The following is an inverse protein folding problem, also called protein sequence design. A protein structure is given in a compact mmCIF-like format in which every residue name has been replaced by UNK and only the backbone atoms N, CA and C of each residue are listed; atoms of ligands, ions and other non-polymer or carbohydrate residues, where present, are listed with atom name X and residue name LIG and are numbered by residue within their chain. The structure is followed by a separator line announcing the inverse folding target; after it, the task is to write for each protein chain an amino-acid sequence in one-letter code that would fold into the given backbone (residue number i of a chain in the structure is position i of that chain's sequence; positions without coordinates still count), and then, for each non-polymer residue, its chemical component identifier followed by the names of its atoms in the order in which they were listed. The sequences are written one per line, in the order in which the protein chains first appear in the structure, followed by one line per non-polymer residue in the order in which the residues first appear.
data_IF_516235758034
#
_entry.id   IF_516235758034
#
_cell.length_a   1.000
_cell.length_b   1.000
_cell.length_c   1.000
_cell.angle_alpha   90.00
_cell.angle_beta   90.00
_cell.angle_gamma   90.00
#
_symmetry.space_group_name_H-M   'P 1'
#
loop_
_entity.id
_entity.type
_entity.pdbx_description
1 polymer ?
#
# COMPACT_ATOMS: atom_id res chain seq x y z
N UNK A 1 -15.17 4.64 12.35
CA UNK A 1 -14.13 4.06 11.48
C UNK A 1 -13.12 5.12 11.04
N UNK A 2 -11.91 5.34 11.64
CA UNK A 2 -10.26 5.70 11.86
C UNK A 2 -9.52 5.10 10.77
N UNK A 3 -10.07 4.42 9.66
CA UNK A 3 -9.04 3.98 8.72
C UNK A 3 -9.31 4.58 7.24
N UNK A 4 -9.29 6.14 7.40
CA UNK A 4 -9.75 6.94 6.09
C UNK A 4 -9.57 6.34 4.66
N UNK A 5 -8.57 5.34 4.75
CA UNK A 5 -8.13 5.41 3.05
C UNK A 5 -9.75 4.37 3.03
N UNK A 6 -9.85 2.93 3.73
CA UNK A 6 -10.81 2.76 3.81
C UNK A 6 -12.41 2.83 3.25
N UNK A 7 -12.43 4.28 4.04
CA UNK A 7 -13.88 5.44 4.17
C UNK A 7 -13.45 5.34 2.58
N UNK A 8 -12.53 6.15 2.54
CA UNK A 8 -12.64 6.62 0.33
C UNK A 8 -12.84 6.02 -0.40
N UNK A 9 -12.31 4.49 0.35
CA UNK A 9 -12.73 3.17 -1.18
C UNK A 9 -14.05 3.16 -1.11
N UNK A 10 -14.18 3.08 0.03
CA UNK A 10 -16.29 2.78 -0.04
C UNK A 10 -17.01 3.79 -0.62
N UNK A 11 -16.32 5.12 -0.22
CA UNK A 11 -17.09 6.38 -1.22
C UNK A 11 -16.56 6.74 -2.75
N UNK A 12 -16.18 5.44 -3.37
CA UNK A 12 -15.57 5.20 -4.62
C UNK A 12 -14.74 6.43 -5.20
N UNK A 13 -13.59 7.33 -3.91
CA UNK A 13 -12.81 7.67 -4.23
C UNK A 13 -11.25 7.20 -4.39
N UNK A 14 -10.48 7.17 -5.30
CA UNK A 14 -8.93 7.07 -5.53
C UNK A 14 -8.43 7.50 -4.02
N UNK A 15 -7.27 6.75 -4.10
CA UNK A 15 -6.12 6.53 -2.94
C UNK A 15 -5.12 6.28 -2.98
N UNK A 16 -3.90 7.48 -2.42
CA UNK A 16 -2.51 7.05 -3.22
C UNK A 16 -1.83 7.27 -1.33
N UNK A 17 -0.66 5.84 -1.74
CA UNK A 17 0.18 5.81 -0.62
C UNK A 17 1.68 6.15 -0.91
N UNK A 18 2.09 6.67 -0.52
CA UNK A 18 3.63 7.64 -0.54
C UNK A 18 4.56 6.07 -0.15
N UNK A 19 5.77 5.46 -0.57
CA UNK A 19 6.13 4.91 -0.46
C UNK A 19 7.44 5.24 0.44
N UNK A 20 7.59 3.88 2.00
CA UNK A 20 8.75 4.27 2.44
C UNK A 20 9.81 3.02 2.29
N UNK A 21 10.76 3.57 2.25
CA UNK A 21 12.25 2.13 2.39
C UNK A 21 12.96 2.03 3.14
N UNK A 22 13.11 3.39 4.09
CA UNK A 22 14.14 4.10 4.52
C UNK A 22 13.74 3.94 6.20
N UNK A 23 14.22 3.40 7.21
CA UNK A 23 14.31 4.09 8.58
C UNK A 23 14.30 4.64 9.52
N UNK A 24 13.91 5.74 8.35
CA UNK A 24 14.06 7.47 9.01
C UNK A 24 12.79 7.91 9.17
N UNK A 25 12.71 8.51 10.89
CA UNK A 25 11.18 8.96 11.37
C UNK A 25 11.09 10.31 10.78
N UNK A 26 11.67 11.16 10.13
CA UNK A 26 12.02 12.40 10.00
C UNK A 26 11.28 12.40 8.62
N UNK A 27 11.86 11.80 7.72
CA UNK A 27 11.08 11.54 6.20
C UNK A 27 9.84 10.61 6.28
N UNK A 28 9.41 9.61 7.12
CA UNK A 28 8.18 9.27 7.95
C UNK A 28 7.40 10.64 7.93
N UNK A 29 7.75 11.23 8.61
CA UNK A 29 6.92 12.73 9.06
C UNK A 29 6.78 13.34 7.91
N UNK A 30 7.40 13.37 7.45
CA UNK A 30 7.34 14.48 6.22
C UNK A 30 6.13 14.22 5.09
N UNK A 31 6.63 12.55 4.94
CA UNK A 31 5.55 11.99 3.83
C UNK A 31 4.16 11.66 4.44
N UNK A 32 4.41 11.53 5.59
CA UNK A 32 3.05 11.01 6.07
C UNK A 32 2.06 12.57 6.21
N UNK A 33 2.46 14.07 5.99
CA UNK A 33 2.10 15.26 6.34
C UNK A 33 2.03 15.82 4.50
N UNK A 34 2.51 15.40 3.36
CA UNK A 34 2.78 15.28 1.82
C UNK A 34 1.33 15.12 1.40
N UNK A 35 0.29 14.99 1.93
CA UNK A 35 -0.89 14.74 1.43
C UNK A 35 -1.10 13.23 0.74
N UNK A 36 -0.34 12.05 1.33
CA UNK A 36 -0.71 11.18 0.84
C UNK A 36 -1.83 10.37 1.56
N UNK A 37 -2.93 9.50 1.50
CA UNK A 37 -3.45 9.01 2.02
C UNK A 37 -3.33 8.06 2.87
N UNK A 38 -2.26 6.96 2.82
CA UNK A 38 -1.16 6.50 2.77
C UNK A 38 0.27 6.07 3.47
N UNK A 39 0.77 5.57 4.13
CA UNK A 39 2.30 5.11 3.55
C UNK A 39 2.28 3.58 3.63
N UNK A 40 2.84 3.37 2.43
CA UNK A 40 3.33 2.24 2.14
C UNK A 40 4.46 1.59 2.54
N UNK A 41 5.05 1.49 3.69
CA UNK A 41 6.48 0.79 4.31
C UNK A 41 6.64 -0.47 4.48
N UNK A 42 7.98 -0.31 3.29
CA UNK A 42 8.10 -1.73 2.30
C UNK A 42 8.88 -2.18 3.25
N UNK A 43 8.32 -3.91 3.76
CA UNK A 43 9.28 -4.71 4.49
C UNK A 43 9.95 -6.17 3.91
N UNK A 44 9.14 -6.05 1.99
CA UNK A 44 10.07 -7.22 2.13
C UNK A 44 11.42 -6.94 0.96
N UNK A 45 11.34 -5.61 0.74
CA UNK A 45 12.50 -5.54 0.04
C UNK A 45 13.83 -4.58 0.82
N UNK A 46 13.29 -3.87 1.85
CA UNK A 46 13.80 -3.48 2.64
C UNK A 46 14.87 -3.61 3.70
N UNK A 47 15.80 -3.11 4.36
CA UNK A 47 16.13 -4.03 5.57
C UNK A 47 15.58 -3.73 7.06
N UNK A 48 14.72 -3.06 7.23
CA UNK A 48 14.35 -2.73 7.85
C UNK A 48 13.46 -3.71 9.11
N UNK A 49 13.73 -3.36 10.14
CA UNK A 49 12.86 -4.72 11.26
C UNK A 49 11.41 -3.78 11.83
N UNK A 50 11.13 -4.56 12.40
CA UNK A 50 9.82 -4.12 13.32
C UNK A 50 10.20 -3.05 14.40
N UNK A 51 11.07 -2.92 14.24
CA UNK A 51 11.30 -1.93 15.96
C UNK A 51 11.46 -0.30 15.05
N UNK A 52 12.24 -0.50 14.25
CA UNK A 52 12.38 0.86 13.19
C UNK A 52 11.01 1.29 12.85
N UNK A 53 10.36 0.30 12.10
CA UNK A 53 9.18 0.61 11.79
C UNK A 53 8.08 1.22 12.98
N UNK A 54 8.15 0.89 14.09
CA UNK A 54 7.17 0.68 15.15
C UNK A 54 7.41 2.06 15.80
N UNK A 55 9.06 2.64 15.64
CA UNK A 55 9.26 3.88 16.14
C UNK A 55 9.03 4.89 14.95
N UNK A 56 9.05 4.56 13.37
CA UNK A 56 8.51 5.80 12.73
C UNK A 56 6.86 5.81 12.68
N UNK A 57 6.19 4.69 12.73
CA UNK A 57 4.39 4.92 12.96
C UNK A 57 4.19 6.15 14.60
N UNK A 58 5.50 5.62 15.40
CA UNK A 58 5.09 6.55 16.62
C UNK A 58 5.17 7.71 16.47
N UNK A 59 6.47 8.14 16.04
CA UNK A 59 6.89 9.49 15.53
C UNK A 59 5.63 10.20 14.40
N UNK A 60 5.15 9.37 13.93
CA UNK A 60 3.83 9.93 12.87
C UNK A 60 2.66 9.70 13.55
N UNK A 61 2.52 9.77 14.66
CA UNK A 61 1.17 9.52 15.68
C UNK A 61 0.52 11.09 15.21
N UNK A 62 -1.03 10.29 14.99
CA UNK A 62 -1.85 11.82 14.19
C UNK A 62 -1.72 12.14 13.06
N UNK A 63 -0.66 12.14 12.43
CA UNK A 63 -0.64 12.69 11.10
C UNK A 63 -1.51 12.18 10.44
N UNK A 64 -1.89 12.65 9.45
CA UNK A 64 -3.13 12.37 8.58
C UNK A 64 -3.05 10.56 7.38
N UNK A 65 -1.89 10.62 7.16
CA UNK A 65 -1.68 9.66 5.79
C UNK A 65 -1.82 8.64 7.10
N UNK A 66 -2.48 7.02 6.57
CA UNK A 66 -2.54 5.63 7.63
C UNK A 66 -1.35 4.96 7.08
N UNK A 67 -0.81 4.33 8.37
CA UNK A 67 0.42 3.39 8.09
C UNK A 67 -0.07 1.99 7.14
N UNK A 68 0.44 1.46 6.08
CA UNK A 68 -0.07 0.36 5.72
C UNK A 68 1.24 -0.43 5.64
N UNK A 69 1.96 -1.88 5.96
CA UNK A 69 3.03 -2.02 5.50
C UNK A 69 2.71 -3.88 4.78
N UNK A 70 4.21 -3.61 3.95
CA UNK A 70 4.27 -4.56 3.20
C UNK A 70 4.86 -5.61 4.02
N UNK A 71 4.05 -6.74 4.38
CA UNK A 71 5.41 -7.69 4.93
C UNK A 71 5.63 -8.73 4.19
N UNK A 72 6.99 -9.58 4.66
CA UNK A 72 7.68 -10.08 4.25
C UNK A 72 6.89 -11.22 3.67
N UNK A 73 6.21 -11.93 4.50
CA UNK A 73 4.93 -13.14 3.82
C UNK A 73 3.72 -13.29 4.69
N UNK A 74 2.42 -13.54 4.38
CA UNK A 74 1.65 -13.91 5.38
C UNK A 74 1.86 -14.85 6.50
N UNK A 75 2.82 -15.28 7.28
CA UNK A 75 3.27 -15.23 8.68
C UNK A 75 2.16 -14.88 9.50
N UNK A 76 2.18 -16.02 10.61
CA UNK A 76 1.47 -15.51 11.83
C UNK A 76 2.39 -14.02 11.95
N UNK A 77 3.23 -14.37 12.70
CA UNK A 77 3.93 -13.34 13.24
C UNK A 77 4.65 -12.29 12.71
N UNK A 78 4.56 -12.24 11.01
CA UNK A 78 4.75 -10.52 10.45
C UNK A 78 3.12 -9.92 10.49
N UNK A 79 2.22 -10.83 9.98
CA UNK A 79 0.78 -9.94 10.43
C UNK A 79 0.51 -10.08 11.42
N UNK A 80 0.95 -10.13 12.57
CA UNK A 80 0.41 -9.97 14.35
C UNK A 80 1.52 -8.87 14.54
N UNK A 81 2.93 -8.78 14.35
CA UNK A 81 3.73 -8.28 14.65
C UNK A 81 3.30 -6.69 13.66
N UNK A 82 3.06 -6.37 12.66
CA UNK A 82 2.47 -5.45 11.34
C UNK A 82 1.18 -4.92 12.03
N UNK A 83 0.37 -5.24 12.71
CA UNK A 83 -0.72 -4.90 13.28
C UNK A 83 -0.72 -4.53 14.93
N UNK A 84 -0.01 -5.25 15.74
CA UNK A 84 0.36 -4.79 16.78
C UNK A 84 1.49 -3.26 17.15
N UNK A 85 2.19 -3.59 15.93
CA UNK A 85 2.96 -2.09 16.02
C UNK A 85 2.17 -0.28 15.34
N UNK A 86 0.83 -1.16 15.12
CA UNK A 86 -0.58 -0.10 14.36
C UNK A 86 -0.58 0.26 12.94
N UNK A 87 0.07 -1.03 12.13
CA UNK A 87 -0.56 -0.58 10.51
C UNK A 87 -2.02 -0.89 10.58
N UNK A 88 -2.85 -0.53 9.81
CA UNK A 88 -4.58 -0.60 9.31
C UNK A 88 -4.22 -1.08 8.13
N UNK A 89 -3.09 -0.98 7.22
CA UNK A 89 -3.21 -2.00 5.80
C UNK A 89 -2.11 -2.97 6.08
N UNK A 90 -2.07 -4.09 5.70
CA UNK A 90 -1.51 -5.57 5.42
C UNK A 90 -1.32 -6.25 3.91
N UNK A 91 -0.34 -5.64 3.22
CA UNK A 91 0.24 -5.44 2.10
C UNK A 91 0.62 -6.82 2.08
N UNK A 92 0.22 -7.76 1.51
CA UNK A 92 0.68 -9.41 1.38
C UNK A 92 1.07 -9.49 -0.07
N UNK A 93 2.43 -9.82 -0.44
CA UNK A 93 3.63 -10.07 -1.71
C UNK A 93 2.86 -11.44 -2.63
N UNK A 94 3.43 -11.19 -3.53
CA UNK A 94 3.33 -12.64 -4.19
C UNK A 94 2.11 -13.77 -3.74
N UNK A 95 1.16 -13.38 -3.93
CA UNK A 95 -0.35 -13.75 -3.73
C UNK A 95 -0.50 -15.02 -4.83
N UNK A 96 -0.04 -16.63 -4.66
CA UNK A 96 0.23 -17.27 -5.74
C UNK A 96 -1.22 -18.57 -5.21
N UNK A 97 -1.14 -18.19 -4.21
CA UNK A 97 -2.44 -19.37 -3.41
C UNK A 97 -3.49 -18.57 -3.00
N UNK A 98 -4.85 -19.02 -2.75
CA UNK A 98 -5.77 -18.65 -2.17
C UNK A 98 -5.71 -18.68 -0.21
N UNK A 99 -4.48 -19.85 -0.05
CA UNK A 99 -4.29 -20.36 1.10
C UNK A 99 -3.29 -19.37 1.41
N UNK A 100 -2.82 -18.22 0.89
CA UNK A 100 -1.79 -16.99 1.76
C UNK A 100 -2.77 -16.04 1.84
N UNK A 101 -3.40 -15.36 1.05
CA UNK A 101 -4.38 -14.12 1.52
C UNK A 101 -5.71 -14.62 2.70
N UNK A 102 -5.87 -15.75 2.52
CA UNK A 102 -6.99 -16.16 3.67
C UNK A 102 -5.79 -16.41 5.32
N UNK A 103 -5.04 -17.05 5.07
CA UNK A 103 -3.70 -16.80 5.90
C UNK A 103 -3.83 -15.38 6.48
N UNK A 104 -3.34 -14.20 5.78
CA UNK A 104 -3.14 -12.96 6.10
C UNK A 104 -5.02 -12.48 6.68
N UNK A 105 -5.74 -12.75 6.09
CA UNK A 105 -7.02 -11.96 6.74
C UNK A 105 -7.47 -12.56 8.20
N UNK A 106 -6.83 -14.33 8.43
CA UNK A 106 -7.19 -14.77 9.33
C UNK A 106 -6.14 -14.66 10.53
N UNK A 107 -5.10 -14.03 10.16
CA UNK A 107 -3.81 -13.41 11.11
C UNK A 107 -4.46 -12.16 11.43
N UNK A 108 -4.62 -11.12 10.43
CA UNK A 108 -4.78 -9.55 10.72
C UNK A 108 -6.10 -8.97 11.18
N UNK A 109 -7.11 -10.39 11.25
CA UNK A 109 -8.86 -10.16 12.38
C UNK A 109 -8.77 -10.94 13.70
N UNK A 110 -9.07 -10.25 14.58
CA UNK A 110 -9.53 -11.10 16.00
C UNK A 110 -11.36 -11.96 15.65
N UNK A 111 -11.26 -12.57 16.55
CA UNK A 111 -12.61 -13.70 16.45
C UNK A 111 -13.88 -12.82 16.74
N UNK A 112 -14.71 -13.19 15.89
CA UNK A 112 -15.24 -14.47 15.23
C UNK A 112 -14.52 -14.81 13.98
N UNK A 113 -13.79 -13.79 13.48
CA UNK A 113 -13.70 -13.56 11.84
C UNK A 113 -12.10 -14.34 11.40
N UNK A 114 -11.04 -14.09 12.37
CA UNK A 114 -9.80 -14.63 12.54
C UNK A 114 -9.25 -15.14 13.32
N UNK A 115 -7.83 -15.31 13.68
CA UNK A 115 -7.15 -15.40 14.73
C UNK A 115 -6.36 -15.25 15.99
N UNK A 116 -6.40 -13.75 15.29
CA UNK A 116 -5.22 -12.41 15.60
C UNK A 116 -5.41 -12.66 17.40
N UNK A 117 -4.37 -12.79 17.80
CA UNK A 117 -4.20 -13.05 19.62
C UNK A 117 -3.79 -11.71 20.44
N UNK A 118 -4.80 -11.81 21.54
CA UNK A 118 -4.91 -10.23 22.09
C UNK A 118 -3.61 -9.78 22.70
N UNK A 119 -2.57 -10.04 22.25
CA UNK A 119 -1.17 -9.39 22.75
C UNK A 119 -1.23 -7.90 23.11
N UNK A 120 -1.03 -7.48 23.59
CA UNK A 120 -0.09 -6.31 23.87
C UNK A 120 0.47 -5.66 22.62
N UNK A 121 0.09 -4.15 22.01
CA UNK A 121 1.09 -3.44 21.40
C UNK A 121 0.86 -1.52 20.82
N UNK A 122 1.15 -1.55 20.49
CA UNK A 122 0.88 0.69 20.76
C UNK A 122 -0.12 0.83 19.56
N UNK A 123 -0.79 0.12 19.30
CA UNK A 123 -2.28 0.45 18.36
C UNK A 123 -3.11 1.00 19.43
N UNK A 124 -3.22 0.75 20.75
CA UNK A 124 -4.23 1.10 21.59
C UNK A 124 -3.58 2.46 22.11
N UNK A 125 -2.76 3.00 22.11
CA UNK A 125 -2.18 4.48 21.48
C UNK A 125 -2.12 4.99 20.96
N UNK A 126 -2.19 4.49 19.37
CA UNK A 126 -2.64 5.09 18.20
C UNK A 126 -3.88 5.74 17.66
N UNK A 127 -4.70 4.24 18.09
CA UNK A 127 -6.25 4.67 17.81
C UNK A 127 -7.41 4.20 18.42
N UNK A 128 -7.11 4.85 19.56
CA UNK A 128 -7.94 4.53 20.97
C UNK A 128 -7.97 3.21 21.66
N UNK A 129 -8.57 3.20 22.84
CA UNK A 129 -8.82 2.00 23.77
C UNK A 129 -9.84 1.12 23.37
N UNK A 130 -10.41 1.25 22.68
CA UNK A 130 -11.61 0.53 21.66
C UNK A 130 -11.05 -0.03 20.48
N UNK A 131 -9.63 0.01 19.99
CA UNK A 131 -9.61 -0.39 19.15
C UNK A 131 -9.55 -2.14 18.61
N UNK A 132 -9.68 -3.13 19.70
CA UNK A 132 -9.79 -4.14 19.59
C UNK A 132 -11.23 -4.55 19.34
N UNK A 133 -12.30 -3.96 19.77
CA UNK A 133 -13.85 -3.86 19.28
C UNK A 133 -13.97 -3.69 17.87
N UNK A 134 -13.22 -2.85 17.66
CA UNK A 134 -13.27 -2.14 15.93
C UNK A 134 -12.40 -2.48 14.92
N UNK A 135 -11.14 -3.09 15.14
CA UNK A 135 -10.03 -3.19 14.10
C UNK A 135 -10.38 -4.22 13.57
N UNK A 136 -11.13 -5.17 13.17
CA UNK A 136 -11.50 -6.25 12.66
C UNK A 136 -12.47 -5.51 11.36
N UNK A 137 -13.16 -3.82 11.74
CA UNK A 137 -13.67 -2.76 10.51
C UNK A 137 -12.44 -2.17 10.18
N UNK A 138 -11.52 -1.89 10.37
CA UNK A 138 -10.56 -0.70 10.34
C UNK A 138 -9.32 -1.49 9.57
N UNK A 139 -8.81 -2.75 9.74
CA UNK A 139 -7.57 -3.06 8.87
C UNK A 139 -7.89 -3.56 7.66
N UNK A 140 -7.69 -3.19 6.89
CA UNK A 140 -7.47 -3.63 5.47
C UNK A 140 -6.38 -4.92 4.68
N UNK A 141 -6.32 -5.60 4.35
CA UNK A 141 -6.02 -6.65 3.56
C UNK A 141 -5.62 -6.30 2.21
N UNK A 142 -4.79 -6.27 1.58
CA UNK A 142 -4.37 -5.97 0.44
C UNK A 142 -3.69 -6.93 -0.44
N UNK A 143 -4.17 -8.01 -1.34
CA UNK A 143 -3.15 -9.07 -2.17
C UNK A 143 -3.09 -8.59 -2.84
N UNK A 144 -1.41 -8.63 -3.16
CA UNK A 144 -0.47 -8.11 -4.48
C UNK A 144 -0.51 -10.01 -5.75
N UNK A 145 -1.36 -9.26 -7.08
CA UNK A 145 -0.58 -10.37 -7.91
C UNK A 145 0.42 -9.83 -8.63
N UNK A 146 1.28 -10.68 -8.73
CA UNK A 146 2.69 -10.33 -9.23
C UNK A 146 3.07 -11.52 -10.13
N UNK A 147 2.69 -12.33 -10.67
CA UNK A 147 2.82 -13.56 -11.37
C UNK A 147 1.12 -13.57 -12.26
N UNK A 148 1.67 -14.83 -13.33
CA UNK A 148 0.46 -15.51 -14.21
C UNK A 148 -0.40 -16.08 -13.25
N UNK A 149 0.50 -17.07 -12.20
CA UNK A 149 -0.39 -17.80 -11.04
C UNK A 149 -1.15 -17.19 -10.11
N UNK A 150 -1.10 -15.53 -10.35
CA UNK A 150 -1.53 -14.80 -9.12
C UNK A 150 -3.20 -14.05 -9.91
N UNK A 151 -2.83 -13.55 -11.72
CA UNK A 151 -4.04 -13.58 -12.18
C UNK A 151 -4.49 -14.55 -12.55
N UNK A 152 -4.60 -15.99 -12.54
CA UNK A 152 -5.58 -16.91 -12.48
C UNK A 152 -6.54 -16.90 -11.44
N UNK A 153 -5.94 -16.54 -10.29
CA UNK A 153 -6.62 -16.78 -8.97
C UNK A 153 -7.20 -15.59 -8.42
N UNK A 154 -7.24 -14.69 -9.61
CA UNK A 154 -7.28 -13.38 -9.02
C UNK A 154 -8.85 -12.92 -8.31
N UNK A 155 -10.24 -13.28 -9.31
CA UNK A 155 -11.39 -14.04 -8.87
C UNK A 155 -11.37 -14.36 -7.30
N UNK A 156 -11.38 -15.51 -7.01
CA UNK A 156 -11.28 -16.00 -5.87
C UNK A 156 -10.18 -15.54 -4.82
N UNK A 157 -8.98 -14.76 -5.17
CA UNK A 157 -8.60 -13.92 -4.41
C UNK A 157 -9.47 -12.90 -3.51
N UNK A 158 -10.28 -11.83 -4.86
CA UNK A 158 -10.98 -10.83 -4.20
C UNK A 158 -12.22 -11.06 -3.58
N UNK A 159 -12.92 -12.69 -3.83
CA UNK A 159 -13.97 -13.07 -3.09
C UNK A 159 -13.67 -13.58 -1.66
N UNK A 160 -12.58 -13.46 -1.04
CA UNK A 160 -11.65 -13.45 0.10
C UNK A 160 -12.97 -12.86 0.60
N UNK A 161 -13.07 -12.93 2.13
CA UNK A 161 -13.91 -12.23 2.99
C UNK A 161 -13.09 -11.65 3.90
N UNK A 162 -12.97 -10.53 3.66
CA UNK A 162 -11.61 -9.54 4.62
C UNK A 162 -10.78 -8.76 3.68
N UNK A 163 -10.40 -9.57 2.09
CA UNK A 163 -9.63 -8.77 1.20
C UNK A 163 -10.44 -7.51 0.89
N UNK A 164 -9.84 -6.31 0.89
CA UNK A 164 -10.42 -4.96 0.62
C UNK A 164 -9.50 -4.49 -1.24
N UNK A 165 -8.26 -5.03 -1.04
CA UNK A 165 -7.97 -4.51 -2.62
C UNK A 165 -7.26 -5.98 -3.49
N UNK A 166 -7.47 -6.02 -4.01
CA UNK A 166 -5.87 -6.93 -5.13
C UNK A 166 -5.36 -5.76 -6.05
N UNK A 167 -4.57 -5.52 -5.30
CA UNK A 167 -2.94 -4.75 -6.09
C UNK A 167 -2.22 -5.64 -7.70
N UNK A 168 -2.11 -5.12 -8.74
CA UNK A 168 -1.40 -5.48 -9.76
C UNK A 168 0.39 -4.74 -9.48
N UNK A 169 1.31 -5.74 -8.99
CA UNK A 169 2.41 -5.07 -8.94
C UNK A 169 3.35 -5.77 -10.64
N UNK A 170 3.20 -4.41 -11.47
CA UNK A 170 3.51 -3.92 -12.51
C UNK A 170 4.56 -4.63 -12.89
N UNK A 171 5.90 -4.70 -12.42
CA UNK A 171 7.01 -4.69 -12.81
C UNK A 171 7.49 -6.89 -12.72
N UNK A 172 6.64 -6.84 -11.60
CA UNK A 172 7.01 -8.45 -11.21
C UNK A 172 6.50 -8.91 -12.15
N UNK A 173 4.59 -8.70 -12.54
CA UNK A 173 3.97 -9.71 -13.26
C UNK A 173 4.75 -9.24 -14.79
N UNK A 174 5.45 -7.89 -15.31
CA UNK A 174 5.89 -8.31 -16.24
C UNK A 174 7.36 -9.30 -15.96
N UNK A 175 8.19 -8.78 -15.19
CA UNK A 175 8.90 -10.10 -15.26
C UNK A 175 8.49 -11.44 -14.95
N UNK A 176 7.61 -11.92 -14.51
CA UNK A 176 7.67 -13.71 -14.55
C UNK A 176 6.43 -13.89 -15.17
N UNK A 177 5.96 -13.29 -16.38
CA UNK A 177 5.44 -13.36 -17.19
C UNK A 177 6.58 -13.12 -18.43
N UNK A 178 7.36 -12.52 -18.38
CA UNK A 178 7.96 -12.74 -19.88
C UNK A 178 7.68 -11.88 -20.85
N UNK A 179 6.83 -11.02 -20.41
CA UNK A 179 5.65 -9.78 -21.15
C UNK A 179 6.35 -8.52 -20.70
N UNK A 180 6.43 -7.50 -21.61
CA UNK A 180 6.68 -6.22 -21.34
C UNK A 180 5.64 -5.50 -20.97
N UNK A 181 4.93 -4.09 -20.57
CA UNK A 181 3.96 -3.36 -20.01
C UNK A 181 3.88 -2.86 -21.67
N UNK A 182 2.67 -2.70 -21.97
CA UNK A 182 1.78 -2.49 -23.13
C UNK A 182 1.82 -2.94 -24.09
N UNK A 183 2.58 -4.73 -23.91
CA UNK A 183 1.72 -5.66 -24.98
C UNK A 183 0.50 -5.84 -24.51
N UNK A 184 -0.07 -6.47 -25.61
CA UNK A 184 -1.64 -6.69 -26.08
C UNK A 184 -1.83 -7.90 -24.90
N UNK A 185 -0.54 -9.26 -24.48
CA UNK A 185 -1.01 -10.35 -23.66
C UNK A 185 -0.79 -9.94 -22.46
N UNK A 186 0.03 -9.05 -22.42
CA UNK A 186 0.42 -7.99 -20.35
C UNK A 186 -1.06 -7.53 -20.47
N UNK A 187 -1.75 -6.59 -21.11
CA UNK A 187 -3.22 -5.63 -20.66
C UNK A 187 -3.91 -6.66 -20.67
N UNK A 188 -4.13 -7.73 -21.64
CA UNK A 188 -4.95 -9.07 -21.12
C UNK A 188 -5.00 -9.32 -19.32
N UNK A 189 -4.10 -9.60 -19.37
CA UNK A 189 -3.86 -10.09 -17.94
C UNK A 189 -4.02 -8.96 -17.29
N UNK A 190 -3.66 -7.86 -17.31
CA UNK A 190 -4.08 -6.65 -16.08
C UNK A 190 -5.51 -6.16 -16.22
N UNK A 191 -6.22 -6.40 -17.07
CA UNK A 191 -8.21 -6.37 -17.51
C UNK A 191 -8.15 -7.85 -16.84
N UNK A 192 -8.26 -8.92 -16.79
CA UNK A 192 -8.07 -9.74 -16.61
C UNK A 192 -8.52 -9.90 -15.20
N UNK A 193 -7.22 -9.37 -14.09
CA UNK A 193 -7.31 -8.88 -12.72
C UNK A 193 -8.47 -7.57 -11.78
N UNK A 194 -8.20 -7.13 -13.09
CA UNK A 194 -9.65 -6.01 -12.76
C UNK A 194 -10.94 -5.87 -13.00
N UNK A 195 -11.32 -6.50 -13.53
CA UNK A 195 -12.33 -7.06 -14.33
C UNK A 195 -12.92 -7.60 -13.25
N UNK A 196 -12.19 -9.20 -12.94
CA UNK A 196 -12.53 -10.26 -11.68
C UNK A 196 -12.39 -9.62 -10.52
N UNK A 197 -11.70 -8.22 -10.04
CA UNK A 197 -11.92 -7.92 -8.88
C UNK A 197 -12.95 -6.81 -8.84
N UNK A 198 -13.54 -6.12 -9.86
CA UNK A 198 -14.32 -5.58 -9.87
C UNK A 198 -15.57 -5.74 -9.64
N UNK A 199 -16.12 -7.25 -10.28
CA UNK A 199 -17.20 -7.98 -10.64
C UNK A 199 -17.86 -8.62 -9.09
N UNK A 200 -16.64 -8.45 -8.33
CA UNK A 200 -16.83 -8.73 -6.86
C UNK A 200 -17.40 -7.59 -5.99
N UNK A 201 -16.74 -6.60 -6.45
CA UNK A 201 -17.03 -5.30 -5.24
C UNK A 201 -16.06 -5.01 -4.63
N UNK A 202 -15.31 -5.23 -5.22
CA UNK A 202 -13.46 -5.35 -4.23
C UNK A 202 -12.78 -4.04 -5.42
N UNK A 203 -12.03 -3.15 -4.44
CA UNK A 203 -11.18 -2.56 -5.33
C UNK A 203 -9.93 -2.57 -5.56
N UNK A 204 -9.31 -2.55 -7.14
CA UNK A 204 -8.40 -2.90 -7.67
C UNK A 204 -6.85 -1.74 -7.56
N UNK A 205 -5.73 -2.19 -7.35
CA UNK A 205 -4.68 -0.89 -7.57
C UNK A 205 -3.55 -1.57 -8.37
N UNK A 206 -2.46 -0.66 -8.20
CA UNK A 206 -1.50 -0.25 -9.21
C UNK A 206 -0.90 0.64 -9.08
N UNK A 207 0.50 0.86 -9.95
CA UNK A 207 1.80 2.24 -9.43
C UNK A 207 0.51 2.81 -10.40
N UNK A 208 1.33 4.18 -9.01
CA UNK A 208 0.23 5.49 -10.05
C UNK A 208 1.08 6.21 -10.91
N UNK A 209 1.40 5.36 -12.13
CA UNK A 209 1.86 5.33 -13.33
C UNK A 209 0.31 5.05 -13.84
N UNK A 210 -0.55 4.35 -13.02
CA UNK A 210 -1.77 3.93 -13.80
C UNK A 210 -2.67 4.69 -13.81
N UNK A 211 -2.72 5.92 -12.62
CA UNK A 211 -3.71 6.70 -11.72
C UNK A 211 -4.85 7.13 -13.05
N UNK A 212 -4.80 7.10 -14.27
CA UNK A 212 -5.87 7.36 -15.40
C UNK A 212 -6.47 6.28 -15.77
N UNK A 213 -6.11 4.61 -15.63
CA UNK A 213 -6.65 3.46 -15.73
C UNK A 213 -7.93 3.70 -15.33
N UNK A 214 -9.44 2.89 -16.08
CA UNK A 214 -10.58 3.02 -15.56
C UNK A 214 -10.47 1.86 -14.55
N UNK A 215 -11.54 1.75 -13.43
CA UNK A 215 -11.05 1.00 -12.11
C UNK A 215 -10.67 1.01 -11.48
N UNK A 216 -9.14 1.55 -11.67
CA UNK A 216 -8.44 1.75 -10.41
C UNK A 216 -8.69 2.71 -9.41
N UNK A 217 -8.29 2.24 -8.34
CA UNK A 217 -8.43 3.16 -7.09
C UNK A 217 -7.50 3.30 -6.19
N UNK A 218 -6.85 2.17 -5.82
CA UNK A 218 -5.74 2.44 -4.84
C UNK A 218 -3.92 2.55 -5.61
N UNK A 219 -3.32 3.44 -5.39
CA UNK A 219 -2.45 3.83 -5.98
C UNK A 219 -1.09 3.79 -5.02
N UNK A 220 -0.24 2.69 -5.54
CA UNK A 220 1.42 3.22 -5.25
C UNK A 220 2.37 4.36 -5.62
N UNK A 221 2.79 5.26 -5.26
CA UNK A 221 3.25 6.33 -5.38
C UNK A 221 4.80 5.72 -5.52
N UNK A 222 6.20 7.13 -5.95
CA UNK A 222 7.20 6.14 -5.60
C UNK A 222 8.16 6.21 -4.69
N UNK A 223 8.68 5.95 -3.94
CA UNK A 223 9.72 6.24 -2.50
C UNK A 223 9.86 7.00 -2.79
N UNK A 224 10.01 7.71 -1.39
CA UNK A 224 10.73 9.14 -0.61
C UNK A 224 11.58 9.44 -1.49
N UNK A 225 12.84 8.69 -1.58
CA UNK A 225 14.27 9.13 -2.05
C UNK A 225 14.14 9.41 -3.40
N UNK A 226 12.98 8.91 -4.11
CA UNK A 226 12.93 9.54 -5.91
C UNK A 226 12.20 10.75 -5.95
N UNK A 227 10.70 11.00 -4.79
CA UNK A 227 10.23 12.05 -4.62
C UNK A 227 11.48 13.13 -4.48
N UNK A 228 12.44 12.87 -3.38
CA UNK A 228 13.11 13.89 -2.80
C UNK A 228 14.22 14.30 -3.99
N UNK A 229 14.84 13.49 -4.61
CA UNK A 229 15.99 13.82 -6.04
C UNK A 229 14.69 14.18 -7.20
N UNK A 230 13.41 14.05 -7.53
CA UNK A 230 12.43 14.88 -8.16
C UNK A 230 12.09 16.41 -7.31
N UNK A 231 11.75 16.67 -6.38
CA UNK A 231 11.53 18.11 -5.79
C UNK A 231 12.93 18.73 -5.65
N UNK A 232 14.47 18.46 -5.85
CA UNK A 232 15.66 19.24 -5.91
C UNK A 232 15.68 18.91 -7.15
N UNK A 233 15.39 18.49 -8.25
CA UNK A 233 15.66 18.69 -9.60
C UNK A 233 14.69 20.25 -9.77
N UNK A 234 13.77 19.93 -10.06
CA UNK A 234 12.11 20.43 -9.70
C UNK A 234 12.76 22.19 -9.52
N UNK A 235 13.29 22.36 -7.84
CA UNK A 235 13.91 23.51 -7.74
C UNK A 235 14.97 23.93 -8.61
N UNK A 236 15.89 23.34 -8.71
CA UNK A 236 17.29 23.58 -9.47
C UNK A 236 16.50 24.06 -11.09
N UNK A 237 15.78 23.76 -11.53
CA UNK A 237 15.51 24.48 -12.83
C UNK A 237 14.35 25.48 -12.55
N UNK A 238 13.92 25.86 -11.45
CA UNK A 238 13.18 27.22 -11.11
C UNK A 238 14.29 28.36 -11.56
N UNK A 239 15.21 27.88 -11.21
CA UNK A 239 16.65 28.32 -10.82
C UNK A 239 17.02 28.94 -12.08
N UNK A 240 17.50 28.03 -12.70
CA UNK A 240 18.28 28.14 -14.30
C UNK A 240 17.40 28.79 -15.58
N UNK A 241 15.66 28.28 -15.28
CA UNK A 241 15.02 29.25 -15.93
C UNK A 241 14.61 30.59 -15.52
N UNK A 242 14.78 31.05 -14.54
CA UNK A 242 14.62 32.49 -14.15
C UNK A 242 16.40 32.91 -14.19
N UNK A 243 17.18 32.42 -14.51
CA UNK A 243 18.42 33.07 -15.17
C UNK A 243 18.37 33.55 -16.57
N UNK A 244 17.89 32.46 -16.96
CA UNK A 244 17.70 32.60 -18.77
C UNK A 244 16.76 33.85 -19.05
N UNK A 245 16.03 34.31 -18.23
CA UNK A 245 14.98 35.06 -18.34
C UNK A 245 15.17 36.63 -18.04
N UNK A 246 16.57 37.08 -16.82
CA UNK A 246 17.03 38.14 -16.49
C UNK A 246 17.90 38.03 -17.23
N UNK A 247 18.49 37.50 -18.67
CA UNK A 247 19.55 37.47 -19.41
C UNK A 247 18.77 37.41 -21.18
N UNK A 248 17.54 37.20 -20.95
CA UNK A 248 17.03 37.49 -21.93
C UNK A 248 16.00 39.19 -22.41
N UNK A 249 15.98 39.54 -20.68
CA UNK A 249 15.49 41.31 -20.93
C UNK A 249 16.67 42.20 -21.09
N UNK A 250 18.24 42.26 -21.19
CA UNK A 250 18.72 42.92 -21.28
C UNK A 250 19.36 43.10 -22.81
N UNK A 251 18.72 42.84 -23.73
CA UNK A 251 18.92 42.95 -25.15
C UNK A 251 18.04 43.42 -25.85
#
# INVERSE_FOLDING_TARGET
MYNTVKQKLLEGKPVIGGTIQTPDPQIYLAMAHSGFDFLWIEMQHSPMTYQEVALMIWAGRGAPAIPFIRVPDATEGDVQKATDIGALGIIVPMVNTIAKVKAAVKYASYPPRGSRSLGGGQYGALWGSDYRQTANENIMVVGMVESPEGVEIAEEMAAVEGVDVVFVASSDLSSFSELKQGEAKYEAMVSKVRDATLAVGRTVGGPFAWKEREGFHFFQAPPAEVLARRGAMALLAEVTDGIAETEGSER
#
